data_IF_670934923860
#
_entry.id   IF_670934923860
#
_cell.length_a   1.000
_cell.length_b   1.000
_cell.length_c   1.000
_cell.angle_alpha   90.00
_cell.angle_beta   90.00
_cell.angle_gamma   90.00
#
_symmetry.space_group_name_H-M   'P 1'
#
loop_
_entity.id
_entity.type
_entity.pdbx_description
1 polymer ?
#
# COMPACT_ATOMS: atom_id res chain seq x y z
N UNK A 1 -8.57 -56.13 16.57
CA UNK A 1 -9.53 -55.29 16.51
C UNK A 1 -9.49 -53.85 17.95
N UNK A 2 -9.85 -53.48 17.87
CA UNK A 2 -10.21 -51.71 18.34
C UNK A 2 -9.13 -51.23 19.47
N UNK A 3 -8.67 -49.92 19.53
CA UNK A 3 -9.13 -48.58 19.87
C UNK A 3 -9.53 -48.65 21.34
N UNK A 4 -8.86 -48.01 21.83
CA UNK A 4 -9.49 -46.33 22.66
C UNK A 4 -9.47 -46.15 24.44
N UNK A 5 -7.87 -45.59 24.60
CA UNK A 5 -8.04 -44.33 24.30
C UNK A 5 -8.22 -43.95 26.50
N UNK A 6 -7.17 -43.29 27.31
CA UNK A 6 -7.18 -42.26 27.84
C UNK A 6 -6.26 -41.64 28.51
N UNK A 7 -5.36 -40.52 28.02
CA UNK A 7 -5.13 -39.59 29.49
C UNK A 7 -3.87 -39.70 29.59
N UNK A 8 -2.79 -38.86 29.36
CA UNK A 8 -2.02 -38.22 30.85
C UNK A 8 -1.66 -36.74 29.76
N UNK A 9 -2.35 -36.25 30.84
CA UNK A 9 -1.59 -34.57 30.23
C UNK A 9 0.13 -34.74 30.07
N UNK A 10 0.76 -33.74 29.55
CA UNK A 10 1.98 -33.79 29.88
C UNK A 10 2.48 -32.19 29.19
N UNK A 11 2.35 -31.07 29.75
CA UNK A 11 2.52 -29.85 30.23
C UNK A 11 3.81 -29.81 29.01
N UNK A 12 4.04 -29.97 27.84
CA UNK A 12 5.11 -29.70 27.40
C UNK A 12 5.57 -27.86 27.39
N UNK A 13 6.21 -27.10 28.09
CA UNK A 13 6.66 -26.15 28.17
C UNK A 13 7.71 -25.69 27.20
N UNK A 14 7.22 -24.87 25.90
CA UNK A 14 7.42 -24.69 25.03
C UNK A 14 8.80 -23.69 25.24
N UNK A 15 10.08 -24.50 25.33
CA UNK A 15 11.15 -23.56 25.63
C UNK A 15 11.32 -22.60 24.32
N UNK A 16 11.45 -21.10 24.60
CA UNK A 16 11.87 -20.11 24.36
C UNK A 16 13.27 -19.76 23.63
N UNK A 17 13.61 -21.10 22.74
CA UNK A 17 14.91 -21.19 22.08
C UNK A 17 15.03 -20.72 20.61
N UNK A 18 13.90 -21.00 19.66
CA UNK A 18 13.72 -20.79 18.40
C UNK A 18 13.32 -19.31 18.08
N UNK A 19 13.65 -18.38 18.71
CA UNK A 19 13.88 -17.06 18.49
C UNK A 19 15.06 -16.67 17.53
N UNK A 20 15.72 -17.80 16.29
CA UNK A 20 16.54 -17.51 15.85
C UNK A 20 16.14 -16.97 14.84
N UNK A 21 16.35 -15.64 14.22
CA UNK A 21 15.97 -14.67 13.68
C UNK A 21 16.66 -15.26 11.88
N UNK A 22 15.49 -15.80 11.49
CA UNK A 22 15.35 -16.10 10.23
C UNK A 22 15.15 -14.85 9.44
N UNK A 23 15.27 -14.05 9.49
CA UNK A 23 15.44 -12.30 8.63
C UNK A 23 16.74 -12.18 8.02
N UNK A 24 17.63 -12.67 9.01
CA UNK A 24 19.04 -12.28 8.68
C UNK A 24 19.94 -12.48 7.05
N UNK A 25 19.54 -13.38 6.19
CA UNK A 25 19.85 -13.18 4.80
C UNK A 25 19.05 -13.40 3.88
N UNK A 26 17.94 -12.45 4.07
CA UNK A 26 17.75 -11.97 2.89
C UNK A 26 18.75 -10.93 2.03
N UNK A 27 19.17 -10.55 0.74
CA UNK A 27 20.19 -9.37 0.58
C UNK A 27 19.32 -8.48 0.85
N UNK A 28 19.40 -7.40 1.47
CA UNK A 28 18.92 -5.95 1.70
C UNK A 28 18.53 -5.68 -0.04
N UNK A 29 17.77 -5.65 -0.77
CA UNK A 29 17.42 -4.85 -2.03
C UNK A 29 16.89 -2.95 -1.24
N UNK A 30 17.62 -2.29 -1.95
CA UNK A 30 17.09 -0.94 -1.39
C UNK A 30 15.45 -0.40 -2.21
N UNK A 31 15.07 -1.26 -2.99
CA UNK A 31 14.13 -0.97 -3.82
C UNK A 31 12.76 -1.64 -2.93
N UNK A 32 12.76 -3.07 -1.86
CA UNK A 32 12.06 -3.75 -1.40
C UNK A 32 11.93 -2.64 0.31
N UNK A 33 10.81 -2.63 0.12
CA UNK A 33 10.26 -1.47 1.61
C UNK A 33 10.33 -2.49 2.78
N UNK A 34 11.15 -2.29 3.76
CA UNK A 34 11.55 -2.40 4.87
C UNK A 34 9.84 -2.57 5.74
N UNK A 35 9.81 -3.38 6.64
CA UNK A 35 8.80 -3.50 7.73
C UNK A 35 8.69 -1.87 8.66
N UNK A 36 9.85 -1.54 8.64
CA UNK A 36 9.57 0.09 9.55
C UNK A 36 9.39 0.97 8.88
N UNK A 37 9.71 0.71 7.06
CA UNK A 37 9.19 1.47 6.26
C UNK A 37 7.78 1.37 5.72
N UNK A 38 7.15 0.18 5.97
CA UNK A 38 6.19 -0.08 5.21
C UNK A 38 4.94 1.27 6.38
N UNK A 39 5.42 0.52 7.68
CA UNK A 39 4.42 1.45 8.97
C UNK A 39 4.66 2.63 8.35
N UNK A 40 5.74 3.05 8.23
CA UNK A 40 6.41 4.66 8.34
C UNK A 40 5.36 5.56 7.07
N UNK A 41 5.25 4.73 6.00
CA UNK A 41 4.26 4.76 4.96
C UNK A 41 3.20 5.17 5.23
N UNK A 42 2.98 4.33 5.48
CA UNK A 42 1.10 4.27 6.49
C UNK A 42 0.66 5.61 6.90
N UNK A 43 2.10 5.74 7.94
CA UNK A 43 1.61 7.08 9.04
C UNK A 43 2.21 7.93 8.38
N UNK A 44 2.69 8.28 7.27
CA UNK A 44 3.41 9.70 6.48
C UNK A 44 1.60 9.86 5.80
N UNK A 45 0.93 8.86 4.83
CA UNK A 45 -0.19 8.92 4.04
C UNK A 45 -1.39 9.35 5.20
N UNK A 46 -1.45 8.66 6.49
CA UNK A 46 -2.33 9.62 7.39
C UNK A 46 -2.10 10.58 7.78
N UNK A 47 -1.12 10.99 8.04
CA UNK A 47 -0.58 12.39 8.13
C UNK A 47 -1.20 12.88 7.46
N UNK A 48 -1.13 12.65 5.62
CA UNK A 48 -1.35 13.76 4.58
C UNK A 48 -2.66 13.85 4.23
N UNK A 49 -3.27 12.95 4.63
CA UNK A 49 -4.95 12.29 4.36
C UNK A 49 -5.50 13.53 5.61
N UNK A 50 -5.15 13.67 6.42
CA UNK A 50 -5.71 14.51 7.33
C UNK A 50 -5.52 15.57 7.32
N UNK A 51 -4.37 16.47 6.79
CA UNK A 51 -4.14 17.40 6.74
C UNK A 51 -4.79 18.11 5.55
N UNK A 52 -5.90 19.28 5.83
CA UNK A 52 -7.19 20.34 4.83
C UNK A 52 -6.63 21.10 3.80
N UNK A 53 -5.09 21.17 4.04
CA UNK A 53 -4.59 21.79 2.54
C UNK A 53 -4.75 20.78 1.15
N UNK A 54 -4.41 19.09 1.43
CA UNK A 54 -4.88 18.47 0.52
C UNK A 54 -5.83 18.01 0.20
N UNK A 55 -7.31 18.56 0.34
CA UNK A 55 -8.23 18.04 0.35
C UNK A 55 -8.60 19.28 -0.65
N UNK A 56 -10.13 18.89 -1.26
CA UNK A 56 -10.59 19.89 -2.55
C UNK A 56 -11.60 21.03 -0.89
N UNK A 57 -11.06 21.83 -2.11
CA UNK A 57 -11.70 23.06 -1.44
C UNK A 57 -13.16 23.47 -2.32
N UNK A 58 -14.15 24.09 -1.54
CA UNK A 58 -15.14 24.67 -2.25
C UNK A 58 -15.27 26.29 -2.26
N UNK A 59 -15.36 27.24 -3.67
CA UNK A 59 -15.08 28.22 -3.40
C UNK A 59 -16.98 28.78 -3.81
N UNK A 60 -17.44 29.48 -2.22
CA UNK A 60 -18.65 30.05 -2.32
C UNK A 60 -18.45 31.23 -3.01
N UNK A 61 -17.55 31.96 -3.19
CA UNK A 61 -17.72 33.44 -4.51
C UNK A 61 -18.32 33.34 -5.81
N UNK A 62 -17.31 31.74 -6.34
CA UNK A 62 -17.17 31.25 -7.56
C UNK A 62 -18.11 30.39 -7.93
N UNK A 63 -18.82 29.32 -6.51
CA UNK A 63 -19.54 28.05 -6.96
C UNK A 63 -18.96 26.96 -7.47
N UNK A 64 -17.32 27.27 -7.22
CA UNK A 64 -16.46 26.37 -7.91
C UNK A 64 -15.61 25.26 -7.25
N UNK A 65 -15.67 23.82 -7.79
CA UNK A 65 -14.61 23.05 -6.79
C UNK A 65 -13.35 23.33 -7.22
N UNK A 66 -12.63 23.58 -6.41
CA UNK A 66 -11.50 23.48 -6.99
C UNK A 66 -10.58 21.84 -5.91
N UNK A 67 -9.65 21.52 -7.37
CA UNK A 67 -9.43 19.68 -7.02
C UNK A 67 -7.91 20.23 -5.78
N UNK A 68 -8.31 19.22 -4.53
CA UNK A 68 -6.89 18.94 -3.62
C UNK A 68 -6.19 18.48 -4.22
N UNK A 69 -4.97 18.30 -3.00
CA UNK A 69 -3.56 17.02 -3.92
C UNK A 69 -4.06 16.16 -3.91
N UNK A 70 -5.02 15.52 -2.68
CA UNK A 70 -5.17 14.56 -2.49
C UNK A 70 -6.39 13.64 -3.53
N UNK A 71 -6.34 12.57 -4.44
CA UNK A 71 -6.86 11.64 -4.87
C UNK A 71 -6.91 10.47 -5.32
N UNK A 72 -7.82 10.00 -5.92
CA UNK A 72 -7.92 8.08 -6.19
C UNK A 72 -6.62 7.37 -6.00
N UNK A 73 -5.62 8.07 -6.97
CA UNK A 73 -4.33 7.50 -7.16
C UNK A 73 -3.82 6.71 -5.70
N UNK A 74 -3.84 7.84 -4.86
CA UNK A 74 -3.31 7.93 -3.47
C UNK A 74 -3.96 6.38 -2.67
N UNK A 75 -5.62 6.59 -2.33
CA UNK A 75 -6.45 5.53 -1.78
C UNK A 75 -5.92 4.12 -2.46
N UNK A 76 -6.17 4.48 -4.15
CA UNK A 76 -5.94 2.86 -4.68
C UNK A 76 -4.37 2.61 -4.05
N UNK A 77 -2.87 2.91 -4.10
CA UNK A 77 -1.93 2.63 -3.76
C UNK A 77 -1.99 2.35 -2.43
N UNK A 78 -3.08 3.29 -1.15
CA UNK A 78 -2.96 2.55 -0.18
C UNK A 78 -3.33 1.53 0.23
N UNK A 79 -4.63 0.85 -0.72
CA UNK A 79 -4.99 -0.35 -1.18
C UNK A 79 -3.82 -1.50 -1.38
N UNK A 80 -3.11 -1.02 -2.23
CA UNK A 80 -2.08 -1.95 -2.72
C UNK A 80 -0.93 -2.18 -1.82
N UNK A 81 -0.55 -1.00 -0.87
CA UNK A 81 0.65 -1.32 -0.33
C UNK A 81 -0.15 -2.33 0.84
N UNK A 82 -1.42 -2.50 1.15
CA UNK A 82 -2.02 -3.02 1.96
C UNK A 82 -2.00 -4.45 1.80
N UNK A 83 -1.73 -5.10 0.79
CA UNK A 83 -1.89 -6.09 0.04
C UNK A 83 -3.37 -6.14 -0.67
N UNK A 84 -4.16 -5.27 -0.53
CA UNK A 84 -4.93 -5.26 -0.91
C UNK A 84 -5.57 -4.78 -2.49
N UNK A 85 -6.81 -5.45 -3.28
CA UNK A 85 -7.06 -4.69 -4.54
C UNK A 85 -7.33 -3.61 -4.76
N UNK A 86 -6.53 -2.93 -5.32
CA UNK A 86 -7.29 -1.32 -5.42
C UNK A 86 -9.41 -0.99 -6.08
N UNK A 87 -9.84 -2.16 -6.29
CA UNK A 87 -11.55 -2.03 -6.09
C UNK A 87 -11.73 -1.86 -5.07
N UNK A 88 -11.13 -2.20 -4.25
CA UNK A 88 -11.91 -1.75 -3.01
C UNK A 88 -11.97 -0.43 -2.54
N UNK A 89 -11.18 0.85 -3.54
CA UNK A 89 -11.69 2.40 -3.21
C UNK A 89 -12.23 2.44 -4.06
N UNK A 90 -13.05 1.88 -4.94
CA UNK A 90 -14.10 2.22 -5.83
C UNK A 90 -15.45 1.56 -5.87
N UNK A 91 -17.16 1.81 -5.98
CA UNK A 91 -17.84 1.53 -6.16
C UNK A 91 -18.14 0.75 -7.05
N UNK A 92 -17.82 1.29 -8.39
CA UNK A 92 -17.48 0.89 -10.10
C UNK A 92 -16.28 0.63 -10.43
N UNK A 93 -15.80 -0.89 -10.38
CA UNK A 93 -14.97 -1.43 -10.83
C UNK A 93 -14.74 -1.29 -12.86
N UNK A 94 -16.04 -0.52 -13.22
CA UNK A 94 -15.73 -0.39 -14.61
C UNK A 94 -16.15 1.27 -15.10
N UNK A 95 -16.02 1.98 -14.13
CA UNK A 95 -15.71 3.04 -14.15
C UNK A 95 -14.63 3.34 -15.48
N UNK A 96 -14.74 4.74 -16.12
CA UNK A 96 -13.52 4.73 -16.89
C UNK A 96 -12.66 5.13 -15.52
N UNK A 97 -13.14 6.59 -14.97
CA UNK A 97 -12.16 6.65 -13.75
C UNK A 97 -11.32 5.67 -12.95
N UNK A 98 -11.91 4.64 -12.69
CA UNK A 98 -11.29 3.30 -11.98
C UNK A 98 -10.42 2.92 -12.85
N UNK A 99 -10.56 2.57 -14.56
CA UNK A 99 -10.05 2.31 -15.31
C UNK A 99 -8.16 2.92 -15.75
N UNK A 100 -8.91 4.35 -15.37
CA UNK A 100 -7.63 5.21 -15.58
C UNK A 100 -6.68 4.86 -14.35
N UNK A 101 -7.34 4.82 -13.29
CA UNK A 101 -6.00 4.88 -11.84
C UNK A 101 -5.71 3.64 -12.05
N UNK A 102 -6.35 2.37 -12.52
CA UNK A 102 -5.51 0.51 -12.70
C UNK A 102 -4.36 1.38 -14.00
N UNK A 103 -4.74 1.97 -14.98
CA UNK A 103 -3.19 1.98 -15.81
C UNK A 103 -2.39 3.29 -15.06
N UNK A 104 -2.91 3.84 -14.44
CA UNK A 104 -1.91 5.11 -14.20
C UNK A 104 -0.90 4.17 -13.22
N UNK A 105 -1.14 3.29 -11.91
CA UNK A 105 -0.85 2.77 -11.54
C UNK A 105 0.09 1.54 -11.92
N UNK A 106 -0.21 0.90 -12.79
CA UNK A 106 0.36 -0.09 -13.76
C UNK A 106 1.37 0.33 -14.47
N UNK A 107 1.34 1.53 -15.12
CA UNK A 107 2.37 2.57 -15.59
C UNK A 107 3.46 3.09 -14.70
N UNK A 108 3.10 3.40 -12.92
CA UNK A 108 4.14 3.54 -12.61
C UNK A 108 5.39 2.32 -12.32
N UNK A 109 5.12 1.08 -12.64
CA UNK A 109 6.50 0.63 -12.63
C UNK A 109 7.58 0.75 -13.81
N UNK A 110 7.02 1.24 -14.62
CA UNK A 110 8.22 2.22 -15.40
C UNK A 110 8.73 3.44 -14.82
N UNK A 111 10.04 3.21 -14.23
CA UNK A 111 10.37 4.06 -13.94
C UNK A 111 10.98 5.55 -14.88
N UNK A 112 10.65 5.49 -16.07
CA UNK A 112 11.29 6.31 -16.93
C UNK A 112 10.07 6.85 -17.01
N UNK A 113 8.54 7.04 -16.55
CA UNK A 113 7.59 7.68 -17.31
C UNK A 113 6.72 7.75 -15.82
N UNK A 114 6.13 9.38 -15.67
CA UNK A 114 5.67 9.48 -14.85
C UNK A 114 4.62 10.24 -15.06
N UNK A 115 3.12 9.02 -15.28
CA UNK A 115 2.01 9.86 -15.98
C UNK A 115 1.03 10.65 -15.27
N UNK A 116 0.99 12.04 -15.71
CA UNK A 116 0.23 12.90 -14.88
C UNK A 116 0.86 13.46 -13.85
N UNK A 117 2.34 13.15 -13.10
CA UNK A 117 2.83 13.19 -12.14
C UNK A 117 2.36 12.39 -10.69
N UNK A 118 1.61 11.28 -11.39
CA UNK A 118 1.05 10.24 -10.36
C UNK A 118 2.14 9.79 -9.29
N UNK A 119 3.43 10.00 -10.00
CA UNK A 119 4.42 9.35 -8.91
C UNK A 119 4.93 10.17 -7.98
N UNK A 120 4.97 11.75 -8.59
CA UNK A 120 5.25 12.37 -7.53
C UNK A 120 4.47 12.86 -6.73
N UNK A 121 3.09 12.47 -6.52
CA UNK A 121 2.02 12.98 -5.56
C UNK A 121 2.28 11.41 -5.01
N UNK A 122 2.35 10.39 -5.30
CA UNK A 122 2.69 9.44 -3.78
C UNK A 122 4.35 9.47 -3.55
N UNK A 123 5.09 9.92 -3.96
CA UNK A 123 6.22 10.24 -3.19
C UNK A 123 6.20 11.38 -2.32
N UNK A 124 5.35 12.65 -2.65
CA UNK A 124 5.00 13.17 -1.22
C UNK A 124 3.68 12.86 -0.20
N UNK A 125 2.77 11.85 -0.96
CA UNK A 125 2.13 11.18 0.36
C UNK A 125 2.54 10.29 0.96
N UNK A 126 3.46 9.17 0.62
CA UNK A 126 3.62 8.20 1.57
C UNK A 126 5.29 8.38 1.96
N UNK A 127 5.98 9.11 1.58
CA UNK A 127 7.54 9.62 1.91
C UNK A 127 8.27 8.08 0.99
N UNK A 128 7.73 7.33 -0.02
CA UNK A 128 8.80 5.94 -0.70
C UNK A 128 9.27 6.79 -1.79
N UNK A 129 10.42 6.41 -2.23
CA UNK A 129 10.99 6.65 -2.93
C UNK A 129 10.26 5.55 -4.12
N UNK A 130 10.72 6.38 -5.91
CA UNK A 130 10.02 5.60 -6.67
C UNK A 130 10.39 4.17 -7.04
N UNK A 131 11.28 3.66 -6.94
CA UNK A 131 12.00 2.45 -6.98
C UNK A 131 10.84 1.54 -5.95
N UNK A 132 10.61 2.11 -4.80
CA UNK A 132 10.13 1.52 -3.80
C UNK A 132 8.52 1.58 -4.09
N UNK A 133 7.98 2.49 -5.07
CA UNK A 133 6.27 2.71 -5.35
C UNK A 133 5.87 1.59 -6.08
N UNK A 134 7.53 1.71 -7.27
CA UNK A 134 7.93 0.46 -8.34
C UNK A 134 7.35 -1.10 -7.88
N UNK A 135 8.30 -1.31 -6.57
CA UNK A 135 8.25 -2.80 -6.00
C UNK A 135 6.73 -2.81 -5.64
N UNK A 136 6.25 -2.22 -4.41
CA UNK A 136 4.81 -2.43 -3.84
C UNK A 136 4.44 -2.77 -5.06
N UNK A 137 3.91 -1.74 -6.36
CA UNK A 137 2.76 -2.26 -7.55
C UNK A 137 3.12 -3.77 -8.29
N UNK A 138 4.51 -3.96 -8.68
CA UNK A 138 4.86 -5.13 -9.19
C UNK A 138 4.39 -5.94 -7.83
N UNK A 139 5.03 -5.98 -6.99
CA UNK A 139 4.38 -7.40 -5.89
C UNK A 139 3.13 -7.85 -5.49
N UNK A 140 2.08 -6.60 -5.49
CA UNK A 140 1.08 -6.29 -4.43
C UNK A 140 -0.09 -5.79 -5.53
N UNK A 141 0.35 -5.50 -6.77
CA UNK A 141 -0.45 -4.10 -7.48
C UNK A 141 -0.93 -5.65 -8.81
N UNK A 142 -0.11 -6.62 -9.52
CA UNK A 142 -0.29 -7.51 -10.45
C UNK A 142 -1.99 -7.83 -9.93
N UNK A 143 -2.98 -7.09 -10.77
CA UNK A 143 -4.14 -7.36 -10.74
C UNK A 143 -3.93 -8.83 -11.72
N UNK A 144 -4.03 -10.03 -11.41
CA UNK A 144 -4.30 -11.21 -12.04
C UNK A 144 -6.08 -11.33 -12.27
#
# INVERSE_FOLDING_TARGET
MNNAAMNTETNKTLSNTDKDNHMKNYPYNPEVISFEQFHEAIGTFRTYQADKSNHPTYDSTYGTKYPGKLSHIHYAFFAVLRGKSPEFTTHDVNSESYRDIKRHLNGLTDLERDYYGARQKLVEAFGLTPQQIAHVIETYGTLQ
#
